data_IF_823222087369
#
_entry.id   IF_823222087369
#
_cell.length_a   1.000
_cell.length_b   1.000
_cell.length_c   1.000
_cell.angle_alpha   90.00
_cell.angle_beta   90.00
_cell.angle_gamma   90.00
#
_symmetry.space_group_name_H-M   'P 1'
#
loop_
_entity.id
_entity.type
_entity.pdbx_description
1 polymer ?
#
# COMPACT_ATOMS: atom_id res chain seq x y z
N UNK A 1 53.23 -3.44 38.90
CA UNK A 1 52.12 -3.87 39.69
C UNK A 1 52.45 -3.17 40.67
N UNK A 2 51.86 -1.50 40.90
CA UNK A 2 51.47 -1.15 41.76
C UNK A 2 50.13 -0.37 42.56
N UNK A 3 49.52 -0.53 43.64
CA UNK A 3 48.49 -0.02 43.96
C UNK A 3 47.58 1.10 43.86
N UNK A 4 46.60 1.71 43.72
CA UNK A 4 45.25 2.63 43.81
C UNK A 4 45.94 3.81 44.79
N UNK A 5 45.25 4.83 44.48
CA UNK A 5 44.42 6.10 45.39
C UNK A 5 43.60 6.49 44.70
N UNK A 6 42.38 6.66 45.50
CA UNK A 6 40.88 7.10 45.25
C UNK A 6 41.10 8.56 45.12
N UNK A 7 39.91 8.81 44.60
CA UNK A 7 39.48 10.16 45.11
C UNK A 7 39.76 11.44 45.03
N UNK A 8 38.35 11.93 44.06
CA UNK A 8 37.29 12.86 44.60
C UNK A 8 35.90 13.58 43.36
N UNK A 9 34.90 13.62 44.29
CA UNK A 9 33.68 13.58 43.27
C UNK A 9 33.54 15.58 43.95
N UNK A 10 33.42 16.13 43.43
CA UNK A 10 32.35 17.11 43.58
C UNK A 10 31.85 17.48 41.93
N UNK A 11 30.24 16.92 41.99
CA UNK A 11 28.87 17.85 42.01
C UNK A 11 29.71 19.54 40.86
N UNK A 12 28.59 19.65 40.35
CA UNK A 12 28.61 21.05 39.89
C UNK A 12 27.34 20.97 38.98
N UNK A 13 26.32 21.09 39.03
CA UNK A 13 25.32 21.67 38.29
C UNK A 13 24.29 21.16 36.63
N UNK A 14 23.26 20.88 37.15
CA UNK A 14 21.75 21.24 36.41
C UNK A 14 21.81 21.69 35.25
N UNK A 15 21.64 20.72 34.08
CA UNK A 15 21.28 21.46 33.09
C UNK A 15 20.36 19.74 32.10
N UNK A 16 18.92 20.06 32.95
CA UNK A 16 18.05 19.51 31.96
C UNK A 16 17.35 20.42 31.60
N UNK A 17 18.13 20.17 30.11
CA UNK A 17 17.02 21.42 29.17
C UNK A 17 16.11 20.21 28.90
N UNK A 18 15.14 20.56 29.70
CA UNK A 18 13.63 19.98 29.24
C UNK A 18 12.98 20.32 28.02
N UNK A 19 13.64 18.84 26.61
CA UNK A 19 13.11 19.32 25.70
C UNK A 19 11.24 19.13 25.97
N UNK A 20 10.65 20.00 26.54
CA UNK A 20 9.47 20.22 26.26
C UNK A 20 8.59 19.46 24.55
N UNK A 21 8.37 18.31 24.87
CA UNK A 21 7.79 17.84 23.97
C UNK A 21 6.73 18.82 23.95
N UNK A 22 6.87 19.42 22.66
CA UNK A 22 5.44 20.38 22.01
C UNK A 22 4.21 19.08 22.16
N UNK A 23 3.53 19.00 22.59
CA UNK A 23 2.42 18.62 22.27
C UNK A 23 1.67 19.14 21.07
N UNK A 24 1.82 18.47 19.89
CA UNK A 24 0.95 18.83 19.04
C UNK A 24 -0.26 18.65 19.36
N UNK A 25 -1.03 19.91 19.27
CA UNK A 25 -2.64 19.55 18.91
C UNK A 25 -3.25 18.90 18.00
N UNK A 26 -4.25 17.45 18.67
CA UNK A 26 -4.62 16.21 17.96
C UNK A 26 -4.91 16.84 16.32
N UNK A 27 -4.22 16.45 15.18
CA UNK A 27 -4.29 16.00 14.04
C UNK A 27 -5.34 15.28 14.13
N UNK A 28 -6.69 15.26 14.28
CA UNK A 28 -8.28 14.87 14.10
C UNK A 28 -7.60 14.14 12.98
N UNK A 29 -7.76 12.57 12.91
CA UNK A 29 -7.85 11.53 11.34
C UNK A 29 -9.11 12.00 11.11
N UNK A 30 -9.67 13.04 10.34
CA UNK A 30 -10.27 12.62 9.28
C UNK A 30 -10.45 11.22 8.85
N UNK A 31 -10.92 10.46 9.50
CA UNK A 31 -11.18 8.97 8.55
C UNK A 31 -12.04 9.93 7.41
N UNK A 32 -11.80 9.70 6.23
CA UNK A 32 -12.26 9.64 4.98
C UNK A 32 -13.03 8.57 4.91
N UNK A 33 -14.19 8.64 5.34
CA UNK A 33 -14.99 7.50 5.13
C UNK A 33 -15.48 7.90 3.67
N UNK A 34 -14.82 7.70 2.76
CA UNK A 34 -15.13 8.16 1.22
C UNK A 34 -15.37 6.71 0.86
N UNK A 35 -16.68 5.98 1.67
CA UNK A 35 -17.16 5.25 0.51
C UNK A 35 -18.35 5.87 0.56
N UNK A 36 -18.03 7.41 -0.25
CA UNK A 36 -20.07 7.54 -0.40
C UNK A 36 -20.43 6.96 -1.59
N UNK A 37 -21.52 5.96 -1.63
CA UNK A 37 -22.49 5.93 -2.53
C UNK A 37 -22.48 6.73 -4.09
N UNK A 38 -21.29 6.33 -4.33
CA UNK A 38 -21.54 7.11 -5.76
C UNK A 38 -22.57 5.97 -6.42
N UNK A 39 -23.41 5.69 -6.44
CA UNK A 39 -24.75 5.02 -7.02
C UNK A 39 -24.39 4.54 -8.74
N UNK A 40 -24.69 3.31 -8.58
CA UNK A 40 -23.17 3.07 -9.37
C UNK A 40 -23.52 3.22 -10.92
N UNK A 41 -23.11 3.83 -11.54
CA UNK A 41 -22.78 3.84 -13.39
C UNK A 41 -22.08 2.43 -13.41
N UNK A 42 -21.97 1.52 -12.88
CA UNK A 42 -21.65 0.44 -12.84
C UNK A 42 -22.60 -1.23 -12.92
N UNK A 43 -22.52 -1.96 -13.28
CA UNK A 43 -23.55 -3.14 -13.37
C UNK A 43 -23.50 -4.32 -12.21
N UNK A 44 -22.17 -3.99 -11.49
CA UNK A 44 -22.09 -4.61 -10.49
C UNK A 44 -21.56 -3.58 -8.91
N UNK A 45 -21.05 -4.04 -7.69
CA UNK A 45 -20.63 -3.56 -6.89
C UNK A 45 -19.40 -4.34 -6.78
N UNK A 46 -18.42 -3.97 -6.42
CA UNK A 46 -16.59 -4.62 -6.28
C UNK A 46 -16.27 -4.42 -4.89
N UNK A 47 -15.89 -5.02 -4.01
CA UNK A 47 -14.81 -4.97 -3.18
C UNK A 47 -13.84 -6.13 -2.79
N UNK A 48 -12.46 -5.61 -2.84
CA UNK A 48 -11.61 -6.41 -3.15
C UNK A 48 -11.39 -7.26 -1.91
N UNK A 49 -11.57 -8.77 -2.24
CA UNK A 49 -11.51 -9.85 -1.07
C UNK A 49 -10.29 -10.34 -0.67
N UNK A 50 -8.83 -9.79 -1.09
CA UNK A 50 -7.77 -10.31 -1.12
C UNK A 50 -7.78 -11.71 -1.65
N UNK A 51 -8.47 -11.85 -2.75
CA UNK A 51 -7.87 -13.48 -3.48
C UNK A 51 -6.75 -13.46 -4.40
N UNK A 52 -6.06 -12.54 -4.29
CA UNK A 52 -4.68 -12.71 -5.04
C UNK A 52 -4.59 -12.73 -6.70
N UNK A 53 -6.34 -13.36 -7.23
CA UNK A 53 -6.34 -12.79 -8.23
C UNK A 53 -5.71 -11.90 -9.10
N UNK A 54 -5.85 -10.37 -9.18
CA UNK A 54 -6.17 -9.28 -10.01
C UNK A 54 -4.26 -9.33 -9.74
N UNK A 55 -3.42 -9.62 -8.54
CA UNK A 55 -1.93 -9.42 -8.18
C UNK A 55 -1.22 -10.71 -8.63
N UNK A 56 -1.80 -11.42 -9.31
CA UNK A 56 -1.00 -12.88 -9.97
C UNK A 56 -1.13 -12.75 -11.82
N UNK A 57 -1.98 -11.75 -12.41
CA UNK A 57 -2.14 -11.66 -13.57
C UNK A 57 -0.56 -11.53 -14.53
N UNK A 58 0.28 -12.52 -15.05
CA UNK A 58 0.47 -12.14 -16.00
C UNK A 58 0.87 -10.74 -16.83
N UNK A 59 -0.22 -10.51 -17.18
CA UNK A 59 -0.06 -8.98 -18.00
C UNK A 59 -0.34 -7.84 -16.86
N UNK A 60 -0.79 -7.94 -15.67
CA UNK A 60 -0.76 -6.95 -14.49
C UNK A 60 0.48 -5.70 -14.37
N UNK A 61 -0.53 -4.68 -14.79
CA UNK A 61 0.99 -4.23 -14.33
C UNK A 61 0.34 -2.65 -13.20
N UNK A 62 0.95 -2.54 -12.12
CA UNK A 62 0.17 -1.99 -11.04
C UNK A 62 1.26 -0.55 -11.35
N UNK A 63 0.72 0.50 -12.17
CA UNK A 63 1.35 1.78 -12.06
C UNK A 63 1.19 2.86 -10.93
N UNK A 64 2.26 3.37 -10.77
CA UNK A 64 2.87 4.52 -9.72
C UNK A 64 2.69 5.61 -9.74
N UNK A 65 1.79 6.76 -9.02
CA UNK A 65 1.96 8.24 -9.31
C UNK A 65 2.98 8.66 -7.94
N UNK A 66 3.77 9.47 -8.03
CA UNK A 66 4.44 9.86 -6.68
C UNK A 66 3.80 10.02 -5.95
N UNK A 67 2.76 9.82 -5.68
CA UNK A 67 2.30 9.98 -4.12
C UNK A 67 2.01 8.96 -3.80
N UNK A 68 1.92 7.57 -4.80
CA UNK A 68 1.64 6.25 -4.12
C UNK A 68 2.76 5.65 -3.74
N UNK A 69 3.75 6.31 -4.28
CA UNK A 69 5.57 6.13 -4.24
C UNK A 69 5.43 6.37 -2.48
N UNK A 70 5.26 8.28 -2.09
CA UNK A 70 5.40 8.29 -1.34
C UNK A 70 4.53 7.20 0.11
N UNK A 71 3.09 7.43 -0.05
CA UNK A 71 2.35 6.68 0.93
C UNK A 71 2.93 5.07 1.21
N UNK A 72 3.39 4.32 0.09
CA UNK A 72 4.03 3.25 0.40
C UNK A 72 5.05 2.87 0.91
N UNK A 73 6.12 4.15 0.69
CA UNK A 73 7.08 3.86 1.17
C UNK A 73 7.39 4.48 2.90
N UNK A 74 6.25 5.73 3.41
CA UNK A 74 5.97 5.89 4.41
C UNK A 74 5.52 4.57 5.06
N UNK A 75 4.66 3.83 4.88
CA UNK A 75 4.13 2.62 5.41
C UNK A 75 4.93 1.54 5.65
N UNK A 76 6.31 0.96 4.47
CA UNK A 76 7.34 0.47 5.13
C UNK A 76 8.59 0.93 5.50
N UNK A 77 8.15 2.32 6.45
CA UNK A 77 9.21 3.00 7.15
C UNK A 77 10.66 3.21 5.91
N UNK A 78 10.28 3.40 4.70
CA UNK A 78 11.67 3.69 3.89
C UNK A 78 11.58 4.92 3.02
N UNK A 79 12.75 5.77 3.02
CA UNK A 79 12.60 6.82 1.95
C UNK A 79 12.29 6.30 0.63
N UNK A 80 11.45 7.25 0.06
CA UNK A 80 11.20 7.28 -1.62
C UNK A 80 11.55 6.68 -2.57
N UNK A 81 12.89 7.15 -2.61
CA UNK A 81 14.31 6.61 -3.05
C UNK A 81 14.61 4.88 -3.17
N UNK A 82 15.00 4.80 -1.66
CA UNK A 82 15.08 3.21 -1.56
C UNK A 82 13.71 2.13 -1.87
N UNK A 83 12.60 2.78 -1.87
CA UNK A 83 11.34 1.72 -2.46
C UNK A 83 11.56 1.71 -4.11
N UNK A 84 11.52 3.12 -4.38
CA UNK A 84 11.69 3.27 -5.94
C UNK A 84 12.95 2.11 -6.31
N UNK A 85 14.16 2.12 -5.73
CA UNK A 85 15.33 1.13 -6.31
C UNK A 85 14.81 -0.26 -5.71
N UNK A 86 14.08 -0.48 -4.33
CA UNK A 86 13.67 -2.00 -4.12
C UNK A 86 12.84 -2.51 -5.41
N UNK A 87 11.48 -1.55 -5.29
CA UNK A 87 10.08 -2.41 -5.68
C UNK A 87 9.74 -2.08 -6.72
N UNK A 88 10.57 -0.86 -7.55
CA UNK A 88 10.11 -0.35 -8.44
C UNK A 88 10.69 -0.78 -9.97
N UNK A 89 10.38 -0.54 -11.24
CA UNK A 89 10.68 -0.70 -12.65
C UNK A 89 10.01 0.20 -13.64
N UNK A 90 11.08 0.37 -14.48
CA UNK A 90 10.44 1.48 -15.50
C UNK A 90 9.39 0.63 -16.56
N UNK A 91 8.29 1.40 -16.60
CA UNK A 91 7.47 0.80 -17.74
C UNK A 91 7.39 1.83 -19.48
N UNK A 92 6.29 1.62 -19.88
CA UNK A 92 6.61 2.46 -21.03
C UNK A 92 6.14 3.72 -21.21
N UNK A 93 7.14 4.67 -21.93
CA UNK A 93 7.28 5.53 -21.46
C UNK A 93 7.62 6.79 -20.32
N UNK A 94 7.16 7.22 -19.75
CA UNK A 94 7.43 7.96 -18.15
C UNK A 94 6.62 6.94 -16.65
N UNK A 95 6.29 6.13 -16.86
CA UNK A 95 5.60 4.86 -16.50
C UNK A 95 6.29 4.65 -15.10
N UNK A 96 6.09 4.76 -13.87
CA UNK A 96 6.83 3.77 -12.90
C UNK A 96 6.01 2.59 -12.12
N UNK A 97 6.42 1.30 -11.96
CA UNK A 97 5.47 -0.01 -12.41
C UNK A 97 6.57 -0.69 -11.28
N UNK A 98 5.30 -1.05 -10.14
CA UNK A 98 5.51 -2.33 -9.21
C UNK A 98 6.13 -3.43 -10.25
N UNK A 99 7.61 -4.26 -9.51
CA UNK A 99 8.52 -5.22 -9.94
C UNK A 99 7.29 -6.64 -9.26
N UNK A 100 7.57 -7.91 -10.25
CA UNK A 100 7.29 -9.06 -9.92
C UNK A 100 8.36 -9.27 -8.33
N UNK A 101 7.32 -10.37 -7.42
CA UNK A 101 7.70 -10.81 -6.41
C UNK A 101 8.14 -12.11 -7.05
N UNK A 102 9.05 -12.90 -5.70
CA UNK A 102 9.74 -14.05 -5.66
C UNK A 102 8.81 -15.01 -6.74
N UNK A 103 7.52 -14.88 -6.11
CA UNK A 103 6.35 -15.90 -7.41
C UNK A 103 6.13 -15.22 -8.92
N UNK A 104 7.23 -14.88 -9.44
CA UNK A 104 6.40 -14.39 -10.58
C UNK A 104 6.04 -15.60 -11.68
N UNK A 105 4.51 -14.32 -12.48
CA UNK A 105 4.23 -13.06 -12.13
C UNK A 105 3.54 -12.46 -11.48
N UNK A 106 3.70 -12.79 -10.14
CA UNK A 106 2.87 -11.94 -8.81
C UNK A 106 3.46 -10.73 -8.69
N UNK A 107 2.61 -10.04 -8.19
CA UNK A 107 2.79 -8.50 -7.73
C UNK A 107 3.92 -8.77 -6.12
N UNK A 108 4.99 -7.69 -6.12
CA UNK A 108 6.17 -7.67 -5.12
C UNK A 108 5.29 -7.29 -3.84
N UNK A 109 4.53 -7.20 -3.36
CA UNK A 109 3.48 -7.41 -2.51
C UNK A 109 2.58 -8.05 -2.35
N UNK A 110 2.32 -9.24 -3.07
CA UNK A 110 1.49 -10.35 -2.49
C UNK A 110 1.95 -11.33 -1.52
N UNK A 111 1.94 -11.68 -0.44
CA UNK A 111 2.24 -12.74 0.61
C UNK A 111 0.98 -13.91 0.02
N UNK A 112 1.76 -15.09 0.49
CA UNK A 112 1.01 -16.15 0.30
C UNK A 112 1.06 -17.19 1.77
N UNK A 113 0.16 -17.78 2.23
CA UNK A 113 0.20 -18.83 3.24
C UNK A 113 -1.09 -20.09 2.84
N UNK A 114 -0.30 -20.76 1.96
CA UNK A 114 -1.79 -22.05 1.64
C UNK A 114 -2.12 -21.58 0.45
N UNK A 115 -3.21 -21.34 0.77
CA UNK A 115 -3.83 -20.63 -0.01
C UNK A 115 -4.84 -19.45 0.02
N UNK A 116 -4.42 -18.63 1.33
CA UNK A 116 -4.80 -17.24 1.55
C UNK A 116 -3.45 -16.18 1.11
N UNK A 117 -4.54 -15.20 0.55
CA UNK A 117 -3.15 -13.98 -0.03
C UNK A 117 -3.39 -13.35 0.92
N UNK A 118 -2.29 -12.05 1.07
CA UNK A 118 -2.58 -10.84 1.88
C UNK A 118 -1.57 -10.15 1.14
N UNK A 119 -2.04 -8.53 1.07
CA UNK A 119 -1.11 -7.66 0.10
C UNK A 119 -0.95 -6.74 1.56
N UNK A 120 0.32 -6.89 1.34
CA UNK A 120 1.34 -5.97 2.63
C UNK A 120 1.31 -4.46 2.94
N UNK A 121 0.99 -3.94 1.38
CA UNK A 121 0.79 -2.51 1.16
C UNK A 121 -0.64 -2.23 1.01
N UNK A 122 -1.61 -2.96 1.95
CA UNK A 122 -2.97 -2.69 2.01
C UNK A 122 -3.25 -1.29 2.15
N UNK A 123 -3.34 -1.08 3.46
CA UNK A 123 -3.79 0.64 3.57
C UNK A 123 -3.06 1.64 2.55
N UNK A 124 -1.66 1.57 1.97
CA UNK A 124 -1.77 2.79 1.11
C UNK A 124 -1.69 1.76 -0.69
N UNK A 125 -2.68 1.05 -0.88
CA UNK A 125 -2.98 0.33 -1.86
C UNK A 125 -2.28 2.06 -3.10
N UNK A 126 -1.96 1.37 -4.49
CA UNK A 126 -2.06 2.05 -5.26
C UNK A 126 -3.39 2.47 -5.66
N UNK A 127 -2.79 3.98 -6.43
CA UNK A 127 -4.19 4.46 -7.66
C UNK A 127 -4.90 3.40 -8.17
N UNK A 128 -4.05 2.77 -8.75
CA UNK A 128 -4.47 2.23 -10.25
C UNK A 128 -4.86 0.74 -9.29
N UNK A 129 -4.78 -0.05 -8.24
CA UNK A 129 -5.25 -1.01 -7.37
C UNK A 129 -6.85 -0.85 -6.74
N UNK A 130 -6.83 0.71 -6.70
CA UNK A 130 -8.07 1.20 -5.47
C UNK A 130 -8.59 1.06 -7.37
N UNK A 131 -8.75 1.79 -8.34
CA UNK A 131 -9.71 1.88 -9.35
C UNK A 131 -10.31 0.39 -10.06
N UNK A 132 -9.57 -0.66 -9.51
CA UNK A 132 -10.01 -2.11 -9.99
C UNK A 132 -11.41 -2.52 -9.40
N UNK A 133 -12.37 -2.73 -10.58
CA UNK A 133 -11.68 -3.19 -11.95
C UNK A 133 -12.43 -2.01 -12.66
N UNK A 134 -12.72 -0.89 -13.00
CA UNK A 134 -13.98 -0.34 -13.54
C UNK A 134 -13.34 0.21 -14.90
N UNK A 135 -12.91 -0.89 -15.47
CA UNK A 135 -13.05 -0.20 -16.96
C UNK A 135 -13.86 -0.67 -18.31
N UNK A 136 -14.26 0.23 -18.64
CA UNK A 136 -15.20 0.34 -20.19
C UNK A 136 -16.45 -0.38 -20.29
N UNK A 137 -15.32 -1.81 -20.62
CA UNK A 137 -15.82 -2.91 -21.28
C UNK A 137 -17.14 -3.55 -20.03
N UNK A 138 -16.52 -3.02 -18.65
CA UNK A 138 -17.73 -3.80 -17.93
C UNK A 138 -18.81 -3.15 -17.36
N UNK A 139 -19.07 -2.14 -18.46
CA UNK A 139 -20.33 -1.35 -18.10
C UNK A 139 -21.76 -1.28 -19.20
N UNK A 140 -21.34 -2.38 -19.57
CA UNK A 140 -22.89 -2.73 -20.36
C UNK A 140 -22.75 -4.46 -19.84
N UNK A 141 -24.28 -5.41 -19.93
CA UNK A 141 -24.25 -6.65 -19.82
C UNK A 141 -23.69 -6.72 -21.08
N UNK A 142 -22.90 -8.32 -20.23
CA UNK A 142 -22.17 -9.11 -21.77
C UNK A 142 -21.37 -9.91 -21.15
N UNK A 143 -20.79 -10.68 -22.28
CA UNK A 143 -19.62 -11.82 -21.83
C UNK A 143 -18.61 -11.28 -21.12
N UNK A 144 -17.75 -10.44 -21.32
CA UNK A 144 -17.27 -9.72 -20.87
C UNK A 144 -17.23 -9.65 -19.10
N UNK A 145 -18.58 -8.85 -18.66
CA UNK A 145 -18.66 -8.74 -17.52
C UNK A 145 -19.01 -9.88 -16.17
N UNK A 146 -19.54 -10.95 -17.73
CA UNK A 146 -19.72 -12.12 -17.09
C UNK A 146 -18.82 -13.18 -16.38
N UNK A 147 -17.84 -13.01 -17.40
CA UNK A 147 -16.51 -13.35 -17.12
C UNK A 147 -15.72 -12.83 -15.81
N UNK A 148 -15.91 -11.85 -15.50
CA UNK A 148 -15.28 -11.04 -14.90
C UNK A 148 -15.95 -11.24 -13.41
N UNK A 149 -17.11 -11.22 -13.38
CA UNK A 149 -17.93 -11.67 -12.50
C UNK A 149 -17.51 -13.68 -11.77
N UNK A 150 -17.24 -14.03 -12.81
CA UNK A 150 -16.34 -15.60 -12.57
C UNK A 150 -15.46 -15.06 -12.14
N UNK A 151 -14.44 -14.17 -12.50
CA UNK A 151 -13.01 -14.38 -11.88
C UNK A 151 -12.94 -12.96 -10.85
N UNK A 152 -13.77 -12.10 -10.55
CA UNK A 152 -13.60 -12.06 -9.15
C UNK A 152 -14.14 -12.32 -8.31
N UNK A 153 -13.88 -12.84 -7.01
CA UNK A 153 -14.82 -13.19 -6.00
C UNK A 153 -15.44 -12.15 -4.87
N UNK A 154 -14.89 -10.57 -5.59
CA UNK A 154 -15.31 -9.88 -4.75
C UNK A 154 -16.41 -8.67 -5.66
N UNK A 155 -16.50 -9.35 -7.07
CA UNK A 155 -17.69 -9.00 -7.95
C UNK A 155 -18.65 -9.38 -7.27
N UNK A 156 -19.80 -8.60 -7.36
CA UNK A 156 -21.32 -8.98 -7.24
C UNK A 156 -21.86 -8.04 -8.09
N UNK A 157 -23.24 -8.98 -8.89
CA UNK A 157 -23.68 -8.33 -9.79
C UNK A 157 -24.85 -6.80 -9.10
N UNK A 158 -24.69 -5.78 -9.95
CA UNK A 158 -25.90 -4.32 -9.19
C UNK A 158 -27.06 -5.16 -9.25
N UNK A 159 -28.16 -4.96 -8.70
CA UNK A 159 -29.42 -4.98 -8.41
C UNK A 159 -30.20 -4.39 -9.23
#
# INVERSE_FOLDING_TARGET
>A
MEKLALGSASLFARGILSHRRAHRPGFRLMTKTQDTELGSAWPFRHRCRRSGNCCSRPEGRVRLSPSDVLAIAELLGLEAEAFRARYCRSGPGEDLLLKDGPRAPECVFLEREGWQARCQVYPARPGHCRSFPHWPDLREPGPALDEFLRFCPGAEPGD
#
